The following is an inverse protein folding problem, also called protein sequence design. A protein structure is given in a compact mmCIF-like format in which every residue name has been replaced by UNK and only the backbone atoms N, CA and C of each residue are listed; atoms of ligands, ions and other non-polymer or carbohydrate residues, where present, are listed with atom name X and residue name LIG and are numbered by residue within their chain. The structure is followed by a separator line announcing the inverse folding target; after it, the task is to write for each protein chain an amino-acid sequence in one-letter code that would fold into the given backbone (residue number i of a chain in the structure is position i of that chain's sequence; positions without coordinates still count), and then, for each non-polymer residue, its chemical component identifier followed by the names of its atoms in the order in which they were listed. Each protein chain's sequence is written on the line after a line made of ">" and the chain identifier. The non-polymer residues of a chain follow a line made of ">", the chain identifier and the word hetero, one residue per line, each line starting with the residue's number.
data_IF_207640288471
#
_entry.id   IF_207640288471
#
_cell.length_a   1.000
_cell.length_b   1.000
_cell.length_c   1.000
_cell.angle_alpha   90.00
_cell.angle_beta   90.00
_cell.angle_gamma   90.00
#
_symmetry.space_group_name_H-M   'P 1'
#
loop_
_entity.id
_entity.type
_entity.pdbx_description
1 polymer ?
#
# COMPACT_ATOMS: atom_id res chain seq x y z
N UNK A 1 -7.31 23.92 -40.28
CA UNK A 1 -7.92 24.73 -38.85
C UNK A 1 -8.45 23.22 -37.47
N UNK A 2 -7.46 22.81 -36.87
CA UNK A 2 -7.90 21.83 -35.58
C UNK A 2 -9.57 21.92 -34.87
N UNK A 3 -10.29 21.37 -35.42
CA UNK A 3 -11.84 21.55 -34.63
C UNK A 3 -10.87 20.61 -33.03
N UNK A 4 -10.97 21.45 -32.26
CA UNK A 4 -10.74 20.29 -30.50
C UNK A 4 -12.99 20.19 -30.16
N UNK A 5 -12.74 19.05 -29.61
CA UNK A 5 -14.10 19.00 -28.74
C UNK A 5 -13.71 18.51 -27.30
N UNK A 6 -14.39 19.76 -26.49
CA UNK A 6 -14.03 19.56 -25.14
C UNK A 6 -15.16 18.72 -24.90
N UNK A 7 -14.44 17.50 -24.07
CA UNK A 7 -15.40 16.50 -23.26
C UNK A 7 -15.28 16.84 -21.84
N UNK A 8 -16.34 16.73 -21.07
CA UNK A 8 -16.29 17.30 -19.74
C UNK A 8 -16.92 16.03 -19.09
N UNK A 9 -16.47 15.43 -18.63
CA UNK A 9 -16.85 14.38 -17.42
C UNK A 9 -17.66 14.63 -16.42
N UNK A 10 -18.99 14.47 -15.48
CA UNK A 10 -19.72 14.43 -15.03
C UNK A 10 -19.30 14.84 -13.70
N UNK A 11 -20.11 15.89 -12.91
CA UNK A 11 -19.39 15.75 -11.50
C UNK A 11 -19.36 14.11 -10.96
N UNK A 12 -19.00 13.95 -10.08
CA UNK A 12 -19.18 12.81 -9.31
C UNK A 12 -18.99 11.06 -9.81
N UNK A 13 -18.58 11.59 -10.81
CA UNK A 13 -18.16 10.35 -11.64
C UNK A 13 -16.79 9.96 -11.48
N UNK A 14 -15.95 10.49 -11.07
CA UNK A 14 -14.35 9.99 -10.82
C UNK A 14 -14.11 8.83 -9.93
N UNK A 15 -15.02 8.72 -8.85
CA UNK A 15 -14.97 7.51 -7.53
C UNK A 15 -15.97 6.26 -8.69
N UNK A 16 -16.47 6.43 -9.91
CA UNK A 16 -17.31 5.21 -10.19
C UNK A 16 -16.73 4.91 -11.59
N UNK A 17 -15.70 5.81 -12.75
CA UNK A 17 -14.97 5.56 -13.20
C UNK A 17 -13.07 5.43 -13.26
N UNK A 18 -12.58 5.95 -11.79
CA UNK A 18 -11.21 5.93 -11.81
C UNK A 18 -11.06 4.72 -10.40
N UNK A 19 -10.59 3.02 -11.30
CA UNK A 19 -10.37 2.41 -10.53
C UNK A 19 -9.54 2.77 -9.03
N UNK A 20 -8.45 3.76 -9.52
CA UNK A 20 -7.58 4.23 -8.38
C UNK A 20 -8.43 4.68 -7.07
N UNK A 21 -9.25 4.97 -7.37
CA UNK A 21 -10.16 6.00 -6.07
C UNK A 21 -11.59 4.99 -5.44
N UNK A 22 -11.66 4.14 -6.26
CA UNK A 22 -12.69 3.03 -6.13
C UNK A 22 -12.03 2.41 -4.79
N UNK A 23 -10.64 1.80 -4.67
CA UNK A 23 -10.25 0.92 -3.43
C UNK A 23 -8.63 1.14 -3.43
N UNK A 24 -7.88 1.38 -4.09
CA UNK A 24 -6.60 1.44 -4.58
C UNK A 24 -5.89 2.67 -3.41
N UNK A 25 -6.21 3.54 -3.91
CA UNK A 25 -5.92 4.82 -2.80
C UNK A 25 -6.37 4.94 -1.20
N UNK A 26 -7.80 4.15 -1.37
CA UNK A 26 -8.00 4.20 -0.15
C UNK A 26 -7.10 3.11 1.18
N UNK A 27 -6.78 2.27 0.47
CA UNK A 27 -5.49 0.93 0.92
C UNK A 27 -4.08 1.56 1.26
N UNK A 28 -3.62 2.49 0.09
CA UNK A 28 -2.69 3.30 0.03
C UNK A 28 -2.53 4.15 1.13
N UNK A 29 -3.61 4.87 1.27
CA UNK A 29 -3.81 6.44 2.37
C UNK A 29 -3.78 5.51 4.01
N UNK A 30 -4.46 4.41 3.97
CA UNK A 30 -4.37 3.69 5.28
C UNK A 30 -2.56 3.19 5.23
N UNK A 31 -2.43 2.35 4.85
CA UNK A 31 -1.10 1.79 4.75
C UNK A 31 0.07 2.89 5.06
N UNK A 32 0.08 4.15 4.72
CA UNK A 32 0.36 5.83 5.08
C UNK A 32 0.14 5.71 6.05
N UNK A 33 -1.20 6.30 6.77
CA UNK A 33 -1.23 6.53 7.72
C UNK A 33 -1.18 5.74 8.81
N UNK A 34 -0.84 3.97 8.95
CA UNK A 34 -0.84 3.68 9.89
C UNK A 34 0.73 3.38 10.46
N UNK A 35 1.31 3.87 9.68
CA UNK A 35 3.07 4.03 9.62
C UNK A 35 3.70 5.54 10.23
N UNK A 36 2.65 6.66 9.94
CA UNK A 36 2.89 7.67 10.40
C UNK A 36 2.43 7.74 11.74
N UNK A 37 1.11 6.98 12.19
CA UNK A 37 1.05 6.70 13.66
C UNK A 37 1.85 6.08 14.51
N UNK A 38 2.41 4.83 14.03
CA UNK A 38 3.78 3.69 14.49
C UNK A 38 4.67 4.93 15.09
N UNK A 39 5.23 5.51 13.89
CA UNK A 39 6.37 6.71 13.97
C UNK A 39 6.03 7.61 15.14
N UNK A 40 4.65 7.96 15.36
CA UNK A 40 4.34 8.92 16.44
C UNK A 40 4.43 8.14 18.00
N UNK A 41 3.43 7.22 17.71
CA UNK A 41 3.56 6.63 18.92
C UNK A 41 4.66 5.77 19.91
N UNK A 42 5.03 5.56 18.88
CA UNK A 42 6.64 5.18 19.61
C UNK A 42 7.67 5.94 19.30
N UNK A 43 7.30 7.08 19.46
CA UNK A 43 8.67 8.00 19.25
C UNK A 43 10.16 8.00 18.45
N UNK A 44 9.19 7.08 17.07
CA UNK A 44 10.66 6.68 16.26
C UNK A 44 11.69 7.95 15.85
N UNK A 45 12.41 7.92 15.79
CA UNK A 45 13.31 9.31 15.19
C UNK A 45 13.81 9.23 13.45
N UNK A 46 12.45 9.57 12.81
CA UNK A 46 12.33 9.50 11.80
C UNK A 46 11.75 10.67 11.68
N UNK A 47 12.08 11.93 10.79
CA UNK A 47 11.26 12.88 10.27
C UNK A 47 10.31 12.50 8.81
N UNK A 48 9.02 11.88 9.02
CA UNK A 48 8.46 11.77 7.75
C UNK A 48 8.08 12.69 7.01
N UNK A 49 7.88 14.35 7.44
CA UNK A 49 7.53 15.66 6.63
C UNK A 49 9.33 15.95 6.03
N UNK A 50 10.24 14.98 5.76
CA UNK A 50 11.63 15.69 5.06
C UNK A 50 11.32 14.68 3.78
N UNK A 51 11.61 15.45 2.40
CA UNK A 51 11.42 14.94 1.33
C UNK A 51 12.27 13.21 1.12
N UNK A 52 13.30 13.28 1.53
CA UNK A 52 13.87 11.87 1.54
C UNK A 52 13.08 11.07 1.89
N UNK A 53 12.35 10.71 3.20
CA UNK A 53 11.99 10.01 3.66
C UNK A 53 10.46 9.82 3.25
N UNK A 54 9.77 10.92 2.80
CA UNK A 54 8.41 10.97 2.01
C UNK A 54 8.69 9.81 1.05
N UNK A 55 9.91 10.09 -0.10
CA UNK A 55 10.27 9.49 -1.18
C UNK A 55 10.37 7.56 -0.79
N UNK A 56 10.90 7.59 -0.06
CA UNK A 56 11.74 5.89 0.53
C UNK A 56 10.45 5.70 1.48
N UNK A 57 9.46 6.55 2.19
CA UNK A 57 8.00 5.53 2.55
C UNK A 57 6.90 5.37 1.41
N UNK A 58 6.81 6.38 0.35
CA UNK A 58 6.18 5.98 -0.53
C UNK A 58 6.62 5.19 -1.59
N UNK A 59 8.02 4.45 -1.86
CA UNK A 59 8.33 3.90 -2.39
C UNK A 59 8.07 2.56 -1.67
N UNK A 60 8.42 2.76 -0.33
CA UNK A 60 8.20 1.46 0.31
C UNK A 60 6.55 0.85 0.35
N UNK A 61 5.90 1.30 0.53
CA UNK A 61 4.13 1.58 0.57
C UNK A 61 3.40 1.25 -0.84
N UNK A 62 3.98 1.53 -1.99
CA UNK A 62 3.95 1.55 -2.99
C UNK A 62 4.48 -0.13 -3.60
N UNK A 63 5.88 -0.43 -3.10
CA UNK A 63 6.10 -1.65 -3.33
C UNK A 63 5.82 -2.86 -2.39
N UNK A 64 5.30 -2.38 -1.20
CA UNK A 64 3.98 -3.19 -0.56
C UNK A 64 2.99 -3.33 -1.03
N UNK A 65 2.14 -2.90 -1.91
CA UNK A 65 0.85 -3.27 -2.93
C UNK A 65 1.33 -3.95 -4.08
N UNK A 66 2.21 -3.82 -4.64
CA UNK A 66 3.19 -4.53 -5.36
C UNK A 66 2.58 -6.27 -5.68
N UNK A 67 2.69 -6.53 -4.41
CA UNK A 67 2.48 -8.11 -4.24
C UNK A 67 1.32 -8.66 -4.87
N UNK A 68 1.54 -9.91 -5.51
CA UNK A 68 0.54 -10.55 -5.66
C UNK A 68 -0.64 -10.72 -4.75
N UNK A 69 -0.57 -10.91 -3.57
CA UNK A 69 -1.81 -11.18 -2.77
C UNK A 69 -2.77 -9.85 -2.95
N UNK A 70 -2.29 -8.85 -3.48
CA UNK A 70 -3.15 -8.07 -3.39
C UNK A 70 -3.78 -7.96 -4.88
N UNK A 71 -3.73 -8.82 -6.11
CA UNK A 71 -3.91 -9.02 -7.28
C UNK A 71 -5.76 -9.01 -7.39
N UNK A 72 -6.21 -9.59 -6.55
CA UNK A 72 -7.30 -9.49 -6.65
C UNK A 72 -8.43 -8.39 -6.39
N UNK A 73 -7.85 -7.48 -5.26
CA UNK A 73 -8.34 -6.16 -5.31
C UNK A 73 -8.08 -5.70 -6.10
N UNK A 74 -6.64 -4.93 -6.63
CA UNK A 74 -6.93 -4.52 -7.75
C UNK A 74 -7.85 -4.69 -8.80
N UNK A 75 -8.08 -6.01 -9.45
CA UNK A 75 -8.93 -6.39 -9.91
C UNK A 75 -10.41 -5.99 -9.78
N UNK A 76 -10.19 -5.92 -8.52
CA UNK A 76 -11.71 -5.45 -7.78
C UNK A 76 -11.99 -4.14 -8.11
N UNK A 77 -10.62 -3.15 -8.26
CA UNK A 77 -11.59 -2.17 -8.77
C UNK A 77 -11.49 -1.71 -10.35
N UNK A 78 -11.07 -2.68 -10.77
CA UNK A 78 -11.27 -2.09 -12.33
C UNK A 78 -12.58 -2.75 -12.68
N UNK A 79 -13.22 -4.12 -12.40
CA UNK A 79 -14.32 -4.78 -11.94
C UNK A 79 -15.38 -3.88 -11.64
N UNK A 80 -14.94 -2.93 -10.29
CA UNK A 80 -16.41 -2.17 -9.77
C UNK A 80 -16.69 -0.68 -10.91
N UNK A 81 -15.38 -0.16 -11.79
CA UNK A 81 -14.93 0.88 -12.35
C UNK A 81 -15.74 0.27 -13.78
N UNK A 82 -16.28 -0.91 -14.15
CA UNK A 82 -17.03 -1.08 -15.27
C UNK A 82 -16.16 -1.84 -16.06
N UNK A 83 -14.36 -1.82 -15.61
CA UNK A 83 -13.57 -2.33 -16.68
C UNK A 83 -13.21 -4.13 -17.18
N UNK A 84 -13.57 -4.38 -16.53
CA UNK A 84 -13.90 -6.02 -16.27
C UNK A 84 -14.94 -6.72 -16.11
N UNK A 85 -15.59 -7.66 -16.73
CA UNK A 85 -16.59 -7.94 -16.98
C UNK A 85 -16.57 -9.24 -16.00
N UNK A 86 -15.87 -9.72 -15.19
CA UNK A 86 -15.81 -11.21 -14.16
C UNK A 86 -15.44 -9.84 -12.76
N UNK A 87 -16.16 -10.65 -11.99
CA UNK A 87 -15.55 -9.91 -10.32
C UNK A 87 -14.43 -11.16 -9.77
N UNK A 88 -13.20 -10.77 -9.33
CA UNK A 88 -12.33 -11.45 -8.86
C UNK A 88 -12.42 -12.64 -7.45
N UNK A 89 -13.91 -12.46 -7.21
CA UNK A 89 -13.98 -12.99 -5.64
C UNK A 89 -13.57 -12.31 -4.64
N UNK A 90 -13.65 -12.53 -3.72
CA UNK A 90 -13.10 -12.37 -2.39
C UNK A 90 -11.49 -11.79 -2.14
N UNK A 91 -10.89 -11.24 -1.41
CA UNK A 91 -10.02 -10.67 -1.70
C UNK A 91 -9.41 -10.10 0.14
N UNK A 92 -8.05 -10.37 0.48
CA UNK A 92 -7.90 -9.38 2.03
C UNK A 92 -7.89 -7.77 1.58
N UNK A 93 -7.73 -7.27 2.22
CA UNK A 93 -7.09 -5.70 1.80
C UNK A 93 -5.94 -5.27 2.69
N UNK A 94 -5.34 -3.97 2.76
CA UNK A 94 -4.17 -3.73 3.68
C UNK A 94 -4.30 -4.33 5.29
N UNK A 95 -5.35 -4.13 5.89
CA UNK A 95 -5.29 -4.01 7.43
C UNK A 95 -5.06 -5.46 7.48
N UNK A 96 -6.25 -6.16 6.44
CA UNK A 96 -6.38 -8.21 7.07
C UNK A 96 -4.81 -8.71 6.69
N UNK A 97 -3.95 -8.21 6.05
CA UNK A 97 -2.85 -8.77 5.05
C UNK A 97 -1.85 -8.28 5.93
N UNK A 98 -1.80 -6.80 6.18
CA UNK A 98 -0.34 -6.36 6.41
C UNK A 98 -0.28 -5.94 8.09
N UNK A 99 -1.53 -5.91 8.74
CA UNK A 99 -1.62 -5.38 10.38
C UNK A 99 -2.16 -6.15 11.08
N UNK A 100 -2.98 -7.13 10.81
CA UNK A 100 -3.24 -8.58 11.69
C UNK A 100 -2.70 -9.19 11.80
N UNK A 101 -1.37 -9.41 11.95
CA UNK A 101 -0.67 -9.85 12.85
C UNK A 101 -0.33 -10.54 14.32
N UNK A 102 0.02 -11.65 14.77
CA UNK A 102 0.01 -11.44 16.42
C UNK A 102 1.37 -11.69 16.72
N UNK A 103 2.21 -11.30 15.55
CA UNK A 103 4.09 -11.79 16.25
C UNK A 103 4.11 -10.44 16.98
N UNK A 104 4.61 -10.24 18.41
CA UNK A 104 5.37 -9.26 18.81
C UNK A 104 6.11 -8.89 18.54
N UNK A 105 7.50 -9.44 17.78
CA UNK A 105 8.77 -9.32 17.78
C UNK A 105 9.09 -9.18 15.85
N UNK A 106 9.74 -8.26 15.88
CA UNK A 106 10.26 -8.10 14.45
C UNK A 106 11.10 -9.28 14.28
N UNK A 107 10.70 -10.17 12.99
CA UNK A 107 11.46 -11.16 12.45
C UNK A 107 12.68 -11.00 12.00
N UNK A 108 13.76 -9.92 11.84
CA UNK A 108 15.28 -10.09 11.92
C UNK A 108 15.58 -10.49 12.71
N UNK A 109 16.50 -10.99 12.87
CA UNK A 109 18.01 -11.56 13.82
C UNK A 109 18.24 -10.13 14.58
N UNK A 110 18.70 -10.21 16.07
CA UNK A 110 18.84 -9.29 16.62
C UNK A 110 17.89 -8.13 16.73
N UNK A 111 16.68 -8.00 16.24
CA UNK A 111 15.54 -6.79 16.53
C UNK A 111 14.97 -6.85 17.45
N UNK A 112 15.17 -5.75 18.50
CA UNK A 112 14.53 -5.45 19.32
C UNK A 112 13.30 -4.39 18.92
N UNK A 113 13.42 -3.58 17.98
CA UNK A 113 12.54 -2.46 17.68
C UNK A 113 10.86 -3.17 17.67
N UNK A 114 10.05 -2.49 17.66
CA UNK A 114 8.38 -2.86 18.27
C UNK A 114 7.93 -3.37 16.77
N UNK A 115 7.65 -4.11 16.40
CA UNK A 115 6.56 -4.67 14.86
C UNK A 115 5.63 -3.42 14.50
N UNK A 116 5.67 -3.31 12.76
CA UNK A 116 5.09 -2.30 12.42
C UNK A 116 4.06 -3.32 11.48
N UNK A 117 4.88 -4.12 10.57
CA UNK A 117 4.00 -4.59 9.70
C UNK A 117 4.11 -5.94 9.10
N UNK A 118 3.59 -6.51 8.27
CA UNK A 118 3.76 -7.93 7.93
C UNK A 118 3.88 -7.33 6.37
N UNK A 119 4.89 -8.23 5.97
CA UNK A 119 5.48 -7.57 4.54
C UNK A 119 4.41 -8.75 3.37
N UNK A 120 3.96 -7.82 2.43
CA UNK A 120 3.18 -8.71 1.41
C UNK A 120 3.69 -9.75 0.64
N UNK A 121 5.29 -9.98 0.77
CA UNK A 121 6.04 -10.34 -0.50
C UNK A 121 6.96 -11.68 0.61
N UNK A 122 7.02 -11.76 1.56
CA UNK A 122 8.47 -12.73 2.32
C UNK A 122 7.69 -12.77 3.39
N UNK A 123 6.35 -12.15 4.02
CA UNK A 123 5.22 -13.04 4.93
C UNK A 123 5.84 -12.48 6.44
N UNK A 124 7.36 -11.65 6.59
CA UNK A 124 8.10 -11.73 7.87
C UNK A 124 7.02 -10.59 8.75
N UNK A 125 7.54 -10.25 9.46
CA UNK A 125 6.74 -9.32 10.28
C UNK A 125 8.14 -8.39 10.80
N UNK A 126 7.57 -7.18 10.13
CA UNK A 126 8.81 -6.19 10.26
C UNK A 126 8.52 -4.71 11.43
N UNK A 127 9.78 -4.13 11.49
CA UNK A 127 9.65 -2.49 12.57
C UNK A 127 9.65 -2.08 11.32
N UNK A 128 9.23 -1.05 12.06
CA UNK A 128 10.19 0.64 10.88
C UNK A 128 10.94 0.64 10.05
N UNK A 129 12.33 0.18 10.78
CA UNK A 129 13.25 0.58 9.78
C UNK A 129 13.72 -0.64 8.67
N UNK A 130 13.48 -1.72 9.42
CA UNK A 130 13.18 -2.82 8.78
C UNK A 130 12.52 -3.23 7.33
N UNK A 131 11.08 -2.57 7.97
CA UNK A 131 10.91 -2.59 6.43
C UNK A 131 10.88 -1.19 5.72
N UNK A 132 11.54 -0.14 6.08
CA UNK A 132 11.73 0.82 5.14
C UNK A 132 13.60 0.52 4.29
N UNK A 133 14.27 -0.35 4.85
CA UNK A 133 15.14 -1.12 4.45
C UNK A 133 15.14 -2.83 2.88
N UNK A 134 13.91 -3.08 3.03
CA UNK A 134 13.61 -4.32 1.92
C UNK A 134 13.81 -3.50 0.78
N UNK A 135 14.43 -3.05 0.29
CA UNK A 135 14.51 -2.89 -1.13
C UNK A 135 15.71 -3.85 -1.34
N UNK A 136 16.53 -4.34 -1.16
CA UNK A 136 18.17 -5.33 -1.55
C UNK A 136 17.92 -7.13 -1.96
N UNK A 137 16.90 -7.43 -1.38
CA UNK A 137 16.63 -9.18 -1.64
C UNK A 137 15.66 -9.53 -2.60
N UNK A 138 15.60 -9.10 -3.96
CA UNK A 138 15.11 -9.64 -4.91
C UNK A 138 16.08 -10.11 -5.96
N UNK A 139 15.89 -11.30 -5.79
CA UNK A 139 16.52 -12.03 -7.16
C UNK A 139 15.45 -12.09 -8.09
N UNK A 140 15.88 -11.40 -9.22
CA UNK A 140 15.39 -11.04 -10.71
C UNK A 140 14.55 -12.52 -10.83
N UNK A 141 13.59 -12.87 -11.17
CA UNK A 141 13.02 -13.93 -11.36
C UNK A 141 12.06 -13.62 -12.62
#
# INVERSE_FOLDING_TARGET
>A
MKHFRLEVIPKKTTPLVQPLDITINRQYKHLVRTIYDHVRLYDIDCNLSQRDNIIKLTSSCYNQMCSNKFTSMHQYSWYKGGYLAKSPGSFQNVEELCFQFQDYNCSKKQCNNIPLIQCSFCEKVLCFYHFCETRSERSVE
#
